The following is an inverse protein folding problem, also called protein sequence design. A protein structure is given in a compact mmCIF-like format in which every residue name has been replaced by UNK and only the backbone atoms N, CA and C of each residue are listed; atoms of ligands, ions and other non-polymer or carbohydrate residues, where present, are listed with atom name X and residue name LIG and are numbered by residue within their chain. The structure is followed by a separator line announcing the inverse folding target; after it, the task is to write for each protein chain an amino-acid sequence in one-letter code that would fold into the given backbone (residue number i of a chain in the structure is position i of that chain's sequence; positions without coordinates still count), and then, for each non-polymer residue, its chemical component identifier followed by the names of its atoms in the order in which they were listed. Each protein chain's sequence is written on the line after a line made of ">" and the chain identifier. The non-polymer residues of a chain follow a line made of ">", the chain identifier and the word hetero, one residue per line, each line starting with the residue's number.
data_IF_163326203770
#
_entry.id   IF_163326203770
#
_cell.length_a   1.000
_cell.length_b   1.000
_cell.length_c   1.000
_cell.angle_alpha   90.00
_cell.angle_beta   90.00
_cell.angle_gamma   90.00
#
_symmetry.space_group_name_H-M   'P 1'
#
loop_
_entity.id
_entity.type
_entity.pdbx_description
1 polymer ?
#
# COMPACT_ATOMS: atom_id res chain seq x y z
N UNK A 1 35.36 6.82 -45.75
CA UNK A 1 33.98 7.71 -45.75
C UNK A 1 32.82 6.71 -45.04
N UNK A 2 32.87 6.74 -43.54
CA UNK A 2 32.05 5.79 -42.57
C UNK A 2 30.77 6.53 -42.56
N UNK A 3 29.55 6.11 -43.27
CA UNK A 3 28.27 6.26 -42.96
C UNK A 3 27.57 5.91 -41.99
N UNK A 4 27.03 6.61 -40.76
CA UNK A 4 26.62 6.08 -39.54
C UNK A 4 24.85 6.45 -39.68
N UNK A 5 24.49 5.34 -40.10
CA UNK A 5 22.66 5.02 -39.99
C UNK A 5 22.30 5.69 -39.15
N UNK A 6 21.52 6.76 -38.77
CA UNK A 6 20.84 7.03 -37.18
C UNK A 6 19.21 6.41 -37.95
N UNK A 7 18.74 5.17 -36.84
CA UNK A 7 17.55 5.12 -37.01
C UNK A 7 16.96 5.45 -35.90
N UNK A 8 16.04 6.18 -36.50
CA UNK A 8 14.81 7.14 -35.77
C UNK A 8 13.68 5.97 -35.24
N UNK A 9 13.03 5.69 -34.07
CA UNK A 9 12.02 5.29 -33.61
C UNK A 9 11.15 5.90 -33.12
N UNK A 10 10.04 6.14 -34.08
CA UNK A 10 8.63 6.98 -33.67
C UNK A 10 8.01 6.00 -32.55
N UNK A 11 7.92 6.06 -31.22
CA UNK A 11 6.93 5.59 -30.37
C UNK A 11 5.38 6.57 -30.21
N UNK A 12 4.71 6.06 -30.32
CA UNK A 12 3.16 6.39 -30.23
C UNK A 12 3.10 5.96 -28.95
N UNK A 13 2.85 7.29 -27.99
CA UNK A 13 2.31 7.53 -26.37
C UNK A 13 0.36 7.69 -26.63
N UNK A 14 -0.39 6.37 -26.56
CA UNK A 14 -1.48 6.54 -27.00
C UNK A 14 -2.15 7.59 -25.23
N UNK A 15 -2.84 8.26 -25.35
CA UNK A 15 -3.20 9.24 -24.50
C UNK A 15 -4.56 8.66 -24.70
N UNK A 16 -4.84 7.84 -23.05
CA UNK A 16 -6.61 7.77 -23.17
C UNK A 16 -7.26 8.40 -21.99
N UNK A 17 -7.41 9.79 -22.66
CA UNK A 17 -8.49 10.37 -22.22
C UNK A 17 -9.91 9.58 -21.69
N UNK A 18 -10.13 9.02 -20.53
CA UNK A 18 -11.65 8.73 -20.14
C UNK A 18 -12.09 10.12 -19.00
N UNK A 19 -13.20 10.74 -19.67
CA UNK A 19 -13.18 11.59 -18.34
C UNK A 19 -14.59 10.50 -18.42
N UNK A 20 -13.91 9.58 -17.37
CA UNK A 20 -14.84 8.99 -16.54
C UNK A 20 -15.50 9.39 -15.37
N UNK A 21 -16.66 9.76 -15.35
CA UNK A 21 -17.84 9.99 -14.26
C UNK A 21 -17.26 10.55 -13.26
N UNK A 22 -18.49 11.38 -12.27
CA UNK A 22 -18.22 11.68 -10.94
C UNK A 22 -18.39 10.74 -10.62
N UNK A 23 -17.30 9.80 -9.78
CA UNK A 23 -17.55 8.72 -9.17
C UNK A 23 -17.97 8.94 -7.72
N UNK A 24 -19.65 8.16 -7.50
CA UNK A 24 -20.17 8.25 -6.23
C UNK A 24 -18.79 7.99 -5.14
N UNK A 25 -18.91 8.61 -4.45
CA UNK A 25 -18.52 8.51 -3.10
C UNK A 25 -18.17 7.51 -2.57
N UNK A 26 -17.82 6.34 -2.77
CA UNK A 26 -17.79 4.89 -2.64
C UNK A 26 -16.65 5.10 -1.56
N UNK A 27 -17.42 4.72 -0.64
CA UNK A 27 -17.10 4.50 1.11
C UNK A 27 -16.06 3.49 0.62
N UNK A 28 -14.87 2.97 0.33
CA UNK A 28 -14.21 2.37 0.07
C UNK A 28 -14.25 1.39 1.88
N UNK A 29 -14.53 1.11 2.07
CA UNK A 29 -14.22 0.17 3.64
C UNK A 29 -13.03 -0.81 3.18
N UNK A 30 -12.21 -0.46 3.35
CA UNK A 30 -10.70 -0.92 3.44
C UNK A 30 -10.88 -1.39 4.84
N UNK A 31 -10.18 -2.98 4.72
CA UNK A 31 -9.74 -3.89 5.55
C UNK A 31 -8.15 -3.67 5.64
N UNK A 32 -7.59 -3.54 6.91
CA UNK A 32 -6.29 -3.72 6.73
C UNK A 32 -6.02 -4.82 7.83
N UNK A 33 -5.48 -5.89 7.42
CA UNK A 33 -4.55 -6.95 8.47
C UNK A 33 -3.00 -7.07 8.32
N UNK A 34 -2.59 -7.81 9.25
CA UNK A 34 -1.39 -7.74 9.30
C UNK A 34 -0.88 -8.95 10.46
N UNK A 35 0.49 -9.03 10.37
CA UNK A 35 0.91 -9.84 10.92
C UNK A 35 2.19 -9.48 11.92
N UNK A 36 2.29 -9.30 13.15
CA UNK A 36 3.32 -9.25 13.83
C UNK A 36 4.21 -10.41 14.43
N UNK A 37 5.47 -9.43 14.31
CA UNK A 37 6.93 -10.58 14.43
C UNK A 37 7.81 -10.08 15.42
N UNK A 38 8.58 -10.69 16.18
CA UNK A 38 9.75 -10.55 16.80
C UNK A 38 10.66 -11.20 15.88
N UNK A 39 11.79 -10.08 16.01
CA UNK A 39 13.19 -10.69 15.24
C UNK A 39 13.87 -10.47 16.06
N UNK A 40 15.08 -11.48 16.23
CA UNK A 40 16.42 -11.22 16.55
C UNK A 40 17.45 -11.79 15.44
N UNK A 41 18.20 -11.00 15.36
CA UNK A 41 19.75 -11.12 14.06
C UNK A 41 19.73 -12.63 14.65
N UNK A 42 19.75 -13.77 13.22
CA UNK A 42 20.23 -15.13 13.45
C UNK A 42 19.13 -16.16 14.23
N UNK A 43 17.74 -15.18 15.05
CA UNK A 43 16.78 -16.11 14.72
C UNK A 43 15.43 -16.98 13.86
N UNK A 44 14.73 -17.31 14.03
CA UNK A 44 13.63 -17.87 13.16
C UNK A 44 12.54 -16.44 13.97
N UNK A 45 11.73 -16.11 13.21
CA UNK A 45 10.73 -14.67 13.80
C UNK A 45 10.27 -15.67 14.11
N UNK A 46 9.14 -15.31 15.58
CA UNK A 46 8.58 -16.12 16.62
C UNK A 46 7.55 -14.77 16.64
N UNK A 47 6.19 -15.86 16.48
CA UNK A 47 4.53 -14.91 16.42
C UNK A 47 4.34 -14.34 17.91
N UNK A 48 4.08 -13.15 17.74
CA UNK A 48 3.53 -11.91 19.36
C UNK A 48 1.91 -12.41 19.38
N UNK A 49 1.86 -12.43 20.22
CA UNK A 49 0.28 -12.56 21.19
C UNK A 49 0.41 -11.50 21.91
N UNK A 50 -1.36 -10.93 21.93
CA UNK A 50 -1.56 -10.22 22.78
C UNK A 50 -0.82 -8.48 22.65
N UNK A 51 -0.31 -8.22 21.66
CA UNK A 51 0.07 -7.05 21.22
C UNK A 51 -0.77 -5.61 21.06
N UNK A 52 -1.29 -4.86 21.69
CA UNK A 52 -2.25 -3.63 21.01
C UNK A 52 -1.25 -2.97 19.91
N UNK A 53 -2.39 -3.40 18.52
CA UNK A 53 -2.05 -2.43 17.14
C UNK A 53 -3.03 -1.17 17.15
N UNK A 54 -2.10 -0.31 16.70
CA UNK A 54 -3.58 1.11 16.54
C UNK A 54 -2.75 1.59 15.34
N UNK A 55 -3.85 1.74 14.50
CA UNK A 55 -4.28 1.99 13.36
C UNK A 55 -4.74 3.53 13.14
N UNK A 56 -4.06 4.31 12.80
CA UNK A 56 -4.60 5.79 12.18
C UNK A 56 -4.79 5.80 10.91
N UNK A 57 -5.84 6.23 10.60
CA UNK A 57 -5.96 7.06 9.00
C UNK A 57 -5.50 8.52 9.51
N UNK A 58 -4.73 8.70 7.74
CA UNK A 58 -4.15 10.19 7.38
C UNK A 58 -5.16 10.64 6.74
N UNK A 59 -6.08 11.70 7.28
CA UNK A 59 -7.18 12.63 6.03
C UNK A 59 -5.78 13.28 4.89
N UNK A 60 -6.58 13.37 3.72
CA UNK A 60 -5.83 13.82 2.34
C UNK A 60 -4.73 15.12 2.89
N UNK A 61 -5.59 15.89 3.78
CA UNK A 61 -4.70 17.69 4.73
C UNK A 61 -3.88 16.96 5.69
N UNK A 62 -3.66 15.88 5.73
CA UNK A 62 -2.20 15.28 6.49
C UNK A 62 -2.60 15.15 8.07
N UNK A 63 -4.24 15.45 8.15
CA UNK A 63 -4.79 15.69 10.07
C UNK A 63 -5.03 14.01 10.14
N UNK A 64 -4.89 13.65 11.53
CA UNK A 64 -5.35 12.38 11.58
C UNK A 64 -6.74 12.24 11.92
N UNK A 65 -7.01 10.73 10.97
CA UNK A 65 -9.09 10.86 11.11
C UNK A 65 -8.98 9.70 12.16
N UNK A 66 -10.01 8.76 11.86
CA UNK A 66 -10.40 7.44 12.67
C UNK A 66 -9.34 6.83 13.31
N UNK A 67 -9.10 6.12 14.74
CA UNK A 67 -8.27 5.16 15.02
C UNK A 67 -9.47 4.03 14.78
N UNK A 68 -8.32 2.88 14.61
CA UNK A 68 -8.31 1.86 14.52
C UNK A 68 -7.52 1.09 15.68
N UNK A 69 -8.19 -0.12 16.41
CA UNK A 69 -6.82 -0.81 17.64
C UNK A 69 -7.69 -2.04 17.36
N UNK A 70 -6.61 -3.03 17.56
CA UNK A 70 -6.58 -4.26 17.50
C UNK A 70 -6.12 -4.78 18.27
N UNK A 71 -5.89 -6.54 18.60
CA UNK A 71 -5.35 -7.17 19.19
C UNK A 71 -4.60 -8.79 18.68
N UNK A 72 -3.18 -8.55 18.54
CA UNK A 72 -2.74 -9.77 17.95
C UNK A 72 -3.30 -11.19 18.47
N UNK A 73 -4.19 -12.10 17.53
CA UNK A 73 -3.77 -13.38 18.05
C UNK A 73 -2.47 -14.30 18.00
N UNK A 74 -2.88 -15.80 18.45
CA UNK A 74 -2.07 -16.55 18.77
C UNK A 74 -0.75 -16.74 17.48
N UNK A 75 -1.55 -16.62 16.62
CA UNK A 75 -0.74 -16.27 15.74
C UNK A 75 0.33 -14.77 14.80
N UNK A 76 0.18 -14.19 15.73
CA UNK A 76 -0.08 -13.09 15.89
C UNK A 76 -0.48 -11.90 14.50
N UNK A 77 -1.44 -12.61 14.33
CA UNK A 77 -2.42 -11.69 13.13
C UNK A 77 -3.15 -10.69 13.72
N UNK A 78 -4.04 -9.48 13.48
CA UNK A 78 -4.75 -9.06 13.19
C UNK A 78 -5.67 -8.16 12.17
#
# INVERSE_FOLDING_TARGET
>A
MNARLAVYLFTWVLVYLSTASPAAAQSSTGVVTGVVRNSTQGANPASVRGLNVVVRALEADGREGATFTATTNDAGEY
#
